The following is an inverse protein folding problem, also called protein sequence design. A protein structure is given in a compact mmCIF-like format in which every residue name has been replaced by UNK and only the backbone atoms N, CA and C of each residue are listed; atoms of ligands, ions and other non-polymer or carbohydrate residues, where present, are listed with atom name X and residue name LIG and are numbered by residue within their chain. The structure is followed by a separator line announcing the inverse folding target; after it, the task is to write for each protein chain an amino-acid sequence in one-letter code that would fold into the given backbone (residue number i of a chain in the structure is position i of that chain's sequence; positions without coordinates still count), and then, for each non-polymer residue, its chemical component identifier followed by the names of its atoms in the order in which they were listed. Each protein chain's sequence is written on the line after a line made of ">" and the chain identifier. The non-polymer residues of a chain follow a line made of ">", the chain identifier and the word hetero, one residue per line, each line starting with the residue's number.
data_IF_238267977510
#
_entry.id   IF_238267977510
#
_cell.length_a   1.000
_cell.length_b   1.000
_cell.length_c   1.000
_cell.angle_alpha   90.00
_cell.angle_beta   90.00
_cell.angle_gamma   90.00
#
_symmetry.space_group_name_H-M   'P 1'
#
loop_
_entity.id
_entity.type
_entity.pdbx_description
1 polymer ?
#
# COMPACT_ATOMS: atom_id res chain seq x y z
N UNK A 1 6.43 -4.53 11.88
CA UNK A 1 7.14 -4.90 11.52
C UNK A 1 6.56 -5.37 10.02
N UNK A 2 7.33 -4.32 9.06
CA UNK A 2 6.87 -4.57 7.92
C UNK A 2 7.14 -5.99 6.87
N UNK A 3 6.37 -6.55 5.91
CA UNK A 3 7.26 -7.63 5.63
C UNK A 3 6.07 -7.57 3.95
N UNK A 4 6.54 -8.18 2.96
CA UNK A 4 6.06 -8.32 1.75
C UNK A 4 5.44 -9.81 2.00
N UNK A 5 4.38 -9.74 1.35
CA UNK A 5 3.23 -10.64 1.12
C UNK A 5 3.15 -11.44 -0.24
N UNK A 6 4.07 -11.13 -1.24
CA UNK A 6 3.81 -11.65 -2.75
C UNK A 6 5.08 -12.09 -2.71
N UNK A 7 5.35 -12.51 -3.88
CA UNK A 7 6.54 -13.00 -4.53
C UNK A 7 7.76 -12.51 -5.29
N UNK A 8 7.00 -11.15 -5.46
CA UNK A 8 7.44 -10.12 -6.77
C UNK A 8 8.27 -8.87 -5.52
N UNK A 9 9.43 -8.61 -5.51
CA UNK A 9 10.15 -6.80 -4.97
C UNK A 9 8.92 -6.03 -5.56
N UNK A 10 9.47 -4.67 -5.30
CA UNK A 10 9.10 -3.54 -5.68
C UNK A 10 9.67 -3.28 -6.60
N UNK A 11 10.91 -3.44 -7.15
CA UNK A 11 11.11 -3.14 -8.59
C UNK A 11 10.95 -4.20 -9.48
N UNK A 12 10.02 -5.57 -9.22
CA UNK A 12 10.03 -6.23 -10.20
C UNK A 12 8.54 -6.37 -10.58
N UNK A 13 7.64 -5.56 -9.64
CA UNK A 13 6.65 -5.15 -10.10
C UNK A 13 6.36 -4.05 -10.89
N UNK A 14 7.16 -3.11 -10.78
CA UNK A 14 7.33 -1.93 -11.85
C UNK A 14 6.05 -0.96 -12.03
N UNK A 15 4.84 -1.31 -12.39
CA UNK A 15 3.63 -0.71 -12.60
C UNK A 15 2.47 -1.91 -12.30
N UNK A 16 2.28 -1.45 -10.78
CA UNK A 16 0.93 -3.03 -10.00
C UNK A 16 1.13 -2.87 -8.93
N UNK A 17 0.25 -3.62 -8.61
CA UNK A 17 -0.20 -4.02 -6.97
C UNK A 17 1.01 -4.59 -6.17
N UNK A 18 1.26 -4.21 -5.23
CA UNK A 18 2.79 -4.51 -4.08
C UNK A 18 1.74 -4.99 -2.86
N UNK A 19 1.84 -6.45 -2.76
CA UNK A 19 1.17 -6.94 -1.46
C UNK A 19 1.91 -6.50 -0.09
N UNK A 20 1.57 -6.24 0.79
CA UNK A 20 2.57 -5.85 2.12
C UNK A 20 1.68 -6.38 3.62
N UNK A 21 2.28 -7.08 4.30
CA UNK A 21 1.79 -7.42 6.11
C UNK A 21 2.32 -5.80 6.54
N UNK A 22 1.64 -5.38 7.48
CA UNK A 22 2.42 -4.19 8.48
C UNK A 22 1.29 -4.64 9.71
N UNK A 23 1.99 -5.25 10.93
CA UNK A 23 1.67 -5.27 12.12
C UNK A 23 0.26 -6.11 12.12
N UNK A 24 0.31 -7.40 10.98
CA UNK A 24 -1.54 -8.09 10.87
C UNK A 24 -2.27 -7.46 9.99
N UNK A 25 -1.65 -6.11 9.49
CA UNK A 25 -3.01 -5.52 8.13
C UNK A 25 -2.06 -5.98 7.64
N UNK A 26 -3.27 -5.92 6.30
CA UNK A 26 -2.73 -6.86 5.04
C UNK A 26 -2.83 -5.62 4.07
N UNK A 27 -2.28 -4.43 3.23
CA UNK A 27 -2.65 -3.74 2.25
C UNK A 27 -2.38 -4.09 1.03
N UNK A 28 -2.83 -3.88 0.04
CA UNK A 28 -2.81 -3.81 -1.48
C UNK A 28 -2.22 -2.18 -1.89
N UNK A 29 -1.00 -2.09 -2.36
CA UNK A 29 -0.29 -0.94 -2.66
C UNK A 29 -0.13 -0.89 -4.09
N UNK A 30 -0.05 0.29 -4.82
CA UNK A 30 -0.10 0.56 -6.79
C UNK A 30 1.45 0.78 -6.72
N UNK A 31 2.08 0.56 -6.88
CA UNK A 31 3.31 1.43 -7.95
C UNK A 31 3.00 1.48 -9.14
N UNK A 32 3.25 2.64 -9.56
CA UNK A 32 3.41 3.07 -10.73
C UNK A 32 4.65 3.59 -11.25
N UNK A 33 5.02 2.49 -12.09
CA UNK A 33 6.84 3.33 -12.47
C UNK A 33 8.23 3.58 -11.89
N UNK A 34 7.79 2.79 -10.18
CA UNK A 34 8.64 2.75 -9.22
C UNK A 34 8.21 3.80 -8.04
N UNK A 35 6.87 4.47 -8.51
CA UNK A 35 6.87 5.92 -7.64
C UNK A 35 5.46 5.07 -6.64
N UNK A 36 5.28 4.91 -5.09
CA UNK A 36 4.09 5.32 -4.88
C UNK A 36 2.72 6.13 -4.97
N UNK A 37 1.85 5.32 -5.65
CA UNK A 37 0.60 6.29 -6.28
C UNK A 37 -0.49 6.14 -5.26
N UNK A 38 -1.17 5.06 -4.54
CA UNK A 38 -2.42 4.99 -4.00
C UNK A 38 -2.44 3.57 -3.20
N UNK A 39 -3.24 3.53 -2.36
CA UNK A 39 -3.60 1.87 -1.58
C UNK A 39 -5.11 1.53 -2.03
N UNK A 40 -4.79 0.19 -2.67
CA UNK A 40 -6.11 -0.23 -3.46
C UNK A 40 -6.98 -1.00 -1.98
N UNK A 41 -6.18 -1.25 -1.38
CA UNK A 41 -7.46 -2.00 -0.18
C UNK A 41 -6.41 -1.99 1.11
N UNK A 42 -7.52 -1.52 2.09
CA UNK A 42 -6.82 -2.27 3.84
C UNK A 42 -7.68 -3.22 4.00
N UNK A 43 -7.03 -4.53 4.54
CA UNK A 43 -7.88 -5.62 5.53
C UNK A 43 -7.12 -5.33 6.73
N UNK A 44 -8.05 -5.38 7.96
CA UNK A 44 -7.58 -5.60 9.51
C UNK A 44 -7.37 -7.07 9.76
N UNK A 45 -6.67 -7.09 10.99
CA UNK A 45 -6.21 -8.27 11.62
C UNK A 45 -7.54 -9.07 12.07
N UNK A 46 -8.83 -7.91 12.57
CA UNK A 46 -10.21 -8.61 12.60
C UNK A 46 -10.90 -8.41 11.29
N UNK A 47 -10.33 -8.30 10.42
CA UNK A 47 -11.26 -8.97 9.20
C UNK A 47 -12.41 -7.37 8.43
N UNK A 48 -12.28 -6.47 8.68
CA UNK A 48 -12.55 -5.44 8.21
C UNK A 48 -11.58 -4.94 7.37
N UNK A 49 -12.59 -4.71 5.98
CA UNK A 49 -12.17 -4.00 4.84
C UNK A 49 -12.43 -2.76 4.32
N UNK A 50 -11.16 -1.72 3.80
CA UNK A 50 -11.35 -0.82 3.01
C UNK A 50 -10.87 -0.78 1.86
N UNK A 51 -11.93 -0.28 0.46
CA UNK A 51 -11.05 -0.39 -0.71
C UNK A 51 -11.46 0.76 -1.37
N UNK A 52 -10.42 1.06 -2.40
CA UNK A 52 -10.39 2.49 -3.01
C UNK A 52 -11.62 2.88 -3.84
N UNK A 53 -12.09 1.49 -4.40
CA UNK A 53 -13.84 1.69 -5.35
C UNK A 53 -14.84 1.06 -4.51
N UNK A 54 -14.69 1.14 -3.02
CA UNK A 54 -15.46 0.55 -2.23
C UNK A 54 -17.33 2.11 -2.24
N UNK A 55 -16.60 3.07 -3.06
CA UNK A 55 -18.10 3.75 -3.44
C UNK A 55 -18.59 5.09 -2.66
N UNK A 56 -18.13 4.43 -1.40
CA UNK A 56 -18.51 5.97 -0.08
C UNK A 56 -18.04 7.05 -0.23
N UNK A 57 -18.54 8.40 -0.09
CA UNK A 57 -19.02 9.28 -0.60
C UNK A 57 -17.73 10.37 -0.62
N UNK A 58 -16.05 9.71 0.19
CA UNK A 58 -15.35 9.94 0.72
C UNK A 58 -14.39 9.44 1.31
N UNK A 59 -13.60 8.01 0.51
CA UNK A 59 -12.96 7.22 0.55
C UNK A 59 -11.39 7.98 0.15
N UNK A 60 -10.89 8.72 0.67
CA UNK A 60 -9.68 9.42 0.27
C UNK A 60 -8.89 8.18 0.49
N UNK A 61 -7.78 8.25 -0.78
CA UNK A 61 -6.43 7.28 -0.58
C UNK A 61 -5.63 7.56 0.68
N UNK A 62 -5.51 6.64 1.34
CA UNK A 62 -5.06 6.56 2.58
C UNK A 62 -3.13 7.48 2.10
N UNK A 63 -2.68 6.80 1.23
CA UNK A 63 -1.33 7.53 0.44
C UNK A 63 -1.47 9.05 0.42
N UNK A 64 -2.60 9.67 -0.28
CA UNK A 64 -3.00 10.43 -0.32
C UNK A 64 -2.88 11.56 1.04
N UNK A 65 -3.42 10.63 2.10
CA UNK A 65 -3.02 11.55 3.64
C UNK A 65 -1.95 11.60 4.61
N UNK A 66 -0.72 11.22 4.01
CA UNK A 66 0.35 10.87 3.85
C UNK A 66 1.07 12.66 3.69
N UNK A 67 1.99 12.87 4.91
CA UNK A 67 2.92 14.40 4.65
C UNK A 67 3.61 13.86 3.70
N UNK A 68 4.70 14.43 3.19
CA UNK A 68 5.30 14.52 1.78
C UNK A 68 6.35 13.43 2.88
N UNK A 69 7.15 13.33 3.82
CA UNK A 69 7.99 13.11 4.50
C UNK A 69 7.68 11.65 5.27
N UNK A 70 6.54 11.57 5.39
CA UNK A 70 5.69 9.98 5.43
C UNK A 70 5.40 9.21 4.12
N UNK A 71 5.24 9.78 3.25
CA UNK A 71 5.22 9.32 1.94
C UNK A 71 6.48 8.39 1.33
N UNK A 72 7.52 9.92 1.28
CA UNK A 72 8.66 9.11 0.54
C UNK A 72 9.36 8.37 2.06
N UNK A 73 8.71 8.13 3.45
CA UNK A 73 9.45 7.31 4.49
C UNK A 73 8.73 5.45 4.05
N UNK A 74 7.97 5.83 3.78
CA UNK A 74 6.80 4.71 3.57
C UNK A 74 7.15 3.54 1.98
N UNK A 75 7.61 4.59 0.79
CA UNK A 75 8.05 4.30 -0.42
C UNK A 75 9.45 3.86 -0.37
N UNK A 76 10.24 4.11 0.33
CA UNK A 76 11.88 3.79 1.08
C UNK A 76 11.57 2.50 1.83
N UNK A 77 10.70 2.07 2.49
CA UNK A 77 10.50 0.76 3.16
C UNK A 77 10.21 -0.20 2.24
N UNK A 78 8.89 0.11 1.25
CA UNK A 78 8.39 -0.75 0.38
C UNK A 78 9.56 -0.90 -0.38
N UNK A 79 10.65 0.15 -1.13
CA UNK A 79 11.49 -0.30 -2.03
C UNK A 79 12.90 -1.41 -1.56
N UNK A 80 12.58 -1.84 -0.13
CA UNK A 80 13.65 -2.63 0.53
C UNK A 80 13.27 -3.85 1.04
N UNK A 81 11.72 -4.52 0.56
CA UNK A 81 10.96 -5.67 0.99
C UNK A 81 10.97 -6.46 -0.66
#
# INVERSE_FOLDING_TARGET
>A
MMIKAGNQSWSEVYAGHFLVDVDGWRLSIYNDCDDLDYCEECVSPDGRRWSFDSGDRYGTDPVALLSVWEHQTLEKLLKKL
#
